data_IF_626687754000
#
_entry.id   IF_626687754000
#
_cell.length_a   1.000
_cell.length_b   1.000
_cell.length_c   1.000
_cell.angle_alpha   90.00
_cell.angle_beta   90.00
_cell.angle_gamma   90.00
#
_symmetry.space_group_name_H-M   'P 1'
#
loop_
_entity.id
_entity.type
_entity.pdbx_description
1 polymer ?
#
# COMPACT_ATOMS: atom_id res chain seq x y z
N UNK A 1 -1.07 -54.22 -2.17
CA UNK A 1 -1.16 -53.48 -2.89
C UNK A 1 -0.85 -52.14 -2.57
N UNK A 2 0.52 -52.02 -3.44
CA UNK A 2 1.16 -51.04 -3.23
C UNK A 2 0.58 -49.80 -4.05
N UNK A 3 0.40 -48.22 -3.38
CA UNK A 3 0.35 -47.14 -3.93
C UNK A 3 1.46 -46.93 -5.11
N UNK A 4 0.86 -46.32 -6.20
CA UNK A 4 2.13 -46.00 -7.39
C UNK A 4 2.77 -44.46 -6.91
N UNK A 5 3.82 -44.57 -6.92
CA UNK A 5 4.94 -43.66 -6.38
C UNK A 5 4.39 -42.43 -7.65
N UNK A 6 3.98 -41.14 -7.17
CA UNK A 6 3.87 -39.99 -7.59
C UNK A 6 5.64 -39.52 -8.59
N UNK A 7 5.67 -39.74 -9.54
CA UNK A 7 6.66 -39.39 -10.29
C UNK A 7 6.72 -37.67 -10.54
N UNK A 8 7.79 -37.18 -9.31
CA UNK A 8 8.18 -36.08 -9.33
C UNK A 8 8.67 -35.76 -10.74
N UNK A 9 8.49 -35.32 -11.66
CA UNK A 9 8.65 -34.96 -12.83
C UNK A 9 10.19 -33.38 -12.38
N UNK A 10 11.29 -34.08 -12.93
CA UNK A 10 12.56 -32.95 -12.73
C UNK A 10 12.52 -31.27 -13.85
N UNK A 11 12.47 -30.51 -12.92
CA UNK A 11 12.44 -28.95 -13.13
C UNK A 11 13.10 -29.35 -14.86
N UNK A 12 12.83 -28.72 -16.36
CA UNK A 12 13.24 -28.88 -17.52
C UNK A 12 14.22 -27.26 -17.25
N UNK A 13 14.90 -27.41 -17.31
CA UNK A 13 16.12 -26.19 -17.77
C UNK A 13 15.91 -25.82 -19.06
N UNK A 14 15.60 -24.47 -19.20
CA UNK A 14 15.36 -24.01 -20.35
C UNK A 14 15.95 -22.33 -20.50
N UNK A 15 16.64 -21.94 -21.84
CA UNK A 15 16.98 -20.68 -22.06
C UNK A 15 16.07 -19.90 -21.83
N UNK A 16 16.96 -18.86 -20.72
CA UNK A 16 15.88 -16.90 -20.56
C UNK A 16 15.19 -16.56 -21.84
N UNK A 17 13.79 -16.65 -21.62
CA UNK A 17 13.21 -15.81 -22.66
C UNK A 17 13.09 -14.53 -22.47
N UNK A 18 13.32 -13.83 -21.54
CA UNK A 18 13.25 -12.02 -21.10
C UNK A 18 14.79 -11.89 -20.54
N UNK A 19 14.24 -10.43 -21.31
CA UNK A 19 15.80 -9.36 -20.64
C UNK A 19 14.88 -8.79 -20.01
N UNK A 20 15.37 -8.50 -18.87
CA UNK A 20 15.42 -7.32 -17.58
C UNK A 20 16.03 -6.32 -17.69
N UNK A 21 14.58 -5.08 -17.68
CA UNK A 21 15.07 -3.22 -17.64
C UNK A 21 15.37 -2.83 -16.20
N UNK A 22 15.14 -1.83 -16.54
CA UNK A 22 14.56 -0.73 -15.57
C UNK A 22 13.98 -1.11 -14.21
N UNK A 23 14.33 -0.77 -12.83
CA UNK A 23 12.91 -1.46 -11.63
C UNK A 23 12.00 -0.29 -11.95
N UNK A 24 10.65 -0.88 -11.87
CA UNK A 24 9.59 -0.17 -11.93
C UNK A 24 9.07 0.25 -10.34
N UNK A 25 9.42 -1.07 -9.46
CA UNK A 25 8.98 -1.36 -7.75
C UNK A 25 9.70 -2.10 -6.81
N UNK A 26 9.40 -1.88 -5.93
CA UNK A 26 10.67 -2.45 -5.28
C UNK A 26 9.56 -2.53 -3.46
N UNK A 27 9.42 -3.96 -3.22
CA UNK A 27 8.65 -4.49 -1.95
C UNK A 27 10.09 -4.90 -1.15
N UNK A 28 9.53 -5.43 0.09
CA UNK A 28 10.29 -5.82 1.36
C UNK A 28 10.79 -7.86 0.60
N UNK A 29 10.48 -8.09 0.38
CA UNK A 29 11.10 -9.70 -0.41
C UNK A 29 11.03 -9.46 -2.28
N UNK A 30 10.77 -8.81 -2.77
CA UNK A 30 10.70 -8.66 -4.21
C UNK A 30 10.95 -7.31 -5.34
N UNK A 31 11.61 -7.25 -6.11
CA UNK A 31 11.78 -5.97 -6.89
C UNK A 31 10.63 -6.51 -8.40
N UNK A 32 10.11 -5.43 -8.65
CA UNK A 32 9.69 -5.53 -10.02
C UNK A 32 10.24 -4.67 -10.68
N UNK A 33 10.77 -5.26 -11.79
CA UNK A 33 10.99 -5.03 -13.09
C UNK A 33 10.81 -4.52 -15.33
N UNK A 34 10.96 -3.89 -15.27
CA UNK A 34 10.63 -4.46 -17.11
C UNK A 34 11.43 -4.86 -17.47
N UNK A 35 10.62 -5.80 -18.56
CA UNK A 35 11.23 -6.89 -19.13
C UNK A 35 10.47 -6.76 -20.09
N UNK A 36 11.64 -7.49 -21.85
CA UNK A 36 11.22 -7.57 -22.67
C UNK A 36 11.25 -9.14 -23.18
N UNK A 37 9.98 -9.47 -23.80
CA UNK A 37 10.50 -11.27 -24.20
C UNK A 37 11.40 -10.86 -25.53
N UNK A 38 12.66 -12.05 -25.56
CA UNK A 38 13.40 -12.00 -26.51
C UNK A 38 12.94 -11.71 -27.81
N UNK A 39 12.12 -12.99 -28.37
CA UNK A 39 11.47 -13.33 -29.49
C UNK A 39 10.45 -12.17 -29.89
N UNK A 40 9.67 -11.92 -29.34
CA UNK A 40 8.59 -10.73 -29.94
C UNK A 40 8.87 -9.32 -29.77
N UNK A 41 9.67 -9.08 -28.83
CA UNK A 41 9.86 -7.95 -28.11
C UNK A 41 8.69 -6.81 -27.20
N UNK A 42 8.06 -7.50 -27.33
CA UNK A 42 6.61 -7.32 -26.34
C UNK A 42 7.25 -6.83 -24.84
N UNK A 43 6.88 -5.71 -24.39
CA UNK A 43 7.25 -5.09 -23.04
C UNK A 43 6.07 -5.94 -21.76
N UNK A 44 6.67 -5.97 -20.78
CA UNK A 44 6.32 -7.17 -19.99
C UNK A 44 6.76 -6.64 -18.33
N UNK A 45 6.00 -6.65 -17.33
CA UNK A 45 6.96 -6.44 -15.90
C UNK A 45 6.98 -7.97 -15.35
N UNK A 46 8.38 -7.85 -14.55
CA UNK A 46 8.62 -9.40 -14.08
C UNK A 46 8.85 -8.70 -12.48
N UNK A 47 7.88 -9.32 -11.83
CA UNK A 47 8.18 -9.71 -10.05
C UNK A 47 9.32 -10.37 -9.37
N UNK A 48 10.64 -10.65 -9.27
CA UNK A 48 11.57 -11.18 -9.35
C UNK A 48 11.89 -11.16 -8.01
N UNK A 49 11.11 -12.07 -7.07
CA UNK A 49 11.50 -12.52 -5.48
C UNK A 49 12.40 -13.64 -5.12
N UNK A 50 13.00 -13.02 -4.17
CA UNK A 50 14.70 -13.84 -3.91
C UNK A 50 13.68 -14.90 -3.11
N UNK A 51 14.35 -16.31 -3.59
CA UNK A 51 14.63 -17.27 -2.49
C UNK A 51 14.70 -17.48 -1.44
N UNK A 52 16.00 -16.87 -1.03
CA UNK A 52 16.21 -16.72 0.34
C UNK A 52 15.32 -15.53 1.12
N UNK A 53 15.20 -14.59 1.08
CA UNK A 53 14.33 -13.96 1.60
C UNK A 53 12.63 -14.66 1.73
N UNK A 54 12.48 -15.14 1.05
CA UNK A 54 11.16 -16.36 1.40
C UNK A 54 11.46 -17.46 2.12
N UNK A 55 12.65 -18.26 3.18
CA UNK A 55 12.74 -19.08 3.60
C UNK A 55 11.73 -19.07 4.81
N UNK A 56 10.88 -20.48 5.12
CA UNK A 56 9.99 -20.75 5.89
C UNK A 56 8.59 -19.83 5.50
N UNK A 57 7.89 -18.73 4.30
CA UNK A 57 7.70 -18.18 3.74
C UNK A 57 7.22 -18.99 1.56
N UNK A 58 7.51 -20.06 1.55
CA UNK A 58 7.78 -20.00 0.47
C UNK A 58 6.06 -20.50 -0.20
N UNK A 59 5.50 -21.48 0.91
CA UNK A 59 4.17 -21.64 0.50
C UNK A 59 3.49 -20.58 -0.40
N UNK A 60 3.44 -18.82 0.05
CA UNK A 60 3.00 -18.19 -0.48
C UNK A 60 3.17 -17.38 -1.19
N UNK A 61 4.46 -18.12 -2.00
CA UNK A 61 4.47 -17.77 -3.63
C UNK A 61 4.43 -18.51 -4.25
N UNK A 62 4.20 -19.90 -4.07
CA UNK A 62 3.09 -21.19 -4.71
C UNK A 62 1.93 -21.00 -4.85
N UNK A 63 1.10 -20.40 -3.99
CA UNK A 63 0.14 -19.76 -4.13
C UNK A 63 -0.37 -18.48 -4.62
N UNK A 64 0.39 -17.60 -4.59
CA UNK A 64 0.57 -16.24 -5.71
C UNK A 64 0.54 -16.47 -6.95
N UNK A 65 1.53 -17.68 -7.32
CA UNK A 65 1.47 -18.58 -8.45
C UNK A 65 0.25 -18.89 -8.95
N UNK A 66 -0.53 -19.98 -7.92
CA UNK A 66 -1.69 -20.84 -8.05
C UNK A 66 -3.16 -19.74 -8.43
N UNK A 67 -3.33 -19.15 -7.47
CA UNK A 67 -3.87 -18.29 -7.27
C UNK A 67 -4.16 -17.40 -8.92
N UNK A 68 -3.14 -16.78 -9.30
CA UNK A 68 -2.63 -16.02 -10.58
C UNK A 68 -3.06 -17.15 -11.64
N UNK A 69 -2.77 -18.39 -11.81
CA UNK A 69 -2.88 -19.06 -12.95
C UNK A 69 -4.21 -19.35 -13.65
N UNK A 70 -4.63 -19.14 -12.04
CA UNK A 70 -6.95 -19.43 -12.10
C UNK A 70 -7.48 -18.58 -12.65
N UNK A 71 -7.30 -17.24 -12.16
CA UNK A 71 -7.75 -15.99 -12.32
C UNK A 71 -7.60 -15.07 -13.51
N UNK A 72 -5.88 -15.06 -13.80
CA UNK A 72 -5.58 -13.99 -13.95
C UNK A 72 -6.13 -13.92 -15.95
N UNK A 73 -6.88 -14.65 -16.65
CA UNK A 73 -7.17 -14.80 -17.89
C UNK A 73 -9.08 -14.42 -17.90
N UNK A 74 -9.75 -14.71 -16.70
CA UNK A 74 -10.74 -14.81 -16.71
C UNK A 74 -11.54 -13.26 -16.65
N UNK A 75 -10.97 -12.19 -16.37
CA UNK A 75 -11.14 -11.32 -16.07
C UNK A 75 -10.54 -9.71 -16.50
N UNK A 76 -10.88 -8.97 -17.47
CA UNK A 76 -10.45 -7.56 -17.75
C UNK A 76 -10.04 -6.78 -17.09
N UNK A 77 -10.06 -6.42 -15.82
CA UNK A 77 -9.94 -5.68 -14.81
C UNK A 77 -9.03 -6.77 -13.91
N UNK A 78 -8.73 -7.85 -14.30
CA UNK A 78 -7.36 -8.32 -13.39
C UNK A 78 -6.00 -8.36 -13.76
N UNK A 79 -5.03 -8.38 -13.35
CA UNK A 79 -3.68 -8.13 -13.93
C UNK A 79 -3.53 -9.58 -14.44
N UNK A 80 -3.18 -9.67 -16.18
CA UNK A 80 -2.89 -10.96 -16.42
C UNK A 80 -1.57 -11.43 -16.17
N UNK A 81 -1.36 -13.14 -15.76
CA UNK A 81 -0.07 -13.38 -15.65
C UNK A 81 0.39 -14.34 -17.10
N UNK A 82 1.71 -13.40 -17.74
CA UNK A 82 2.04 -14.00 -19.10
C UNK A 82 3.02 -15.30 -18.68
N UNK A 83 3.71 -15.44 -18.06
CA UNK A 83 4.35 -16.94 -17.40
C UNK A 83 5.41 -16.52 -16.40
N UNK A 84 5.97 -17.45 -16.06
CA UNK A 84 6.24 -17.86 -14.29
C UNK A 84 7.48 -19.00 -14.51
N UNK A 85 8.73 -18.51 -14.17
CA UNK A 85 9.89 -19.50 -13.83
C UNK A 85 10.63 -19.28 -12.78
N UNK A 86 11.98 -19.79 -12.54
CA UNK A 86 12.42 -19.49 -11.99
C UNK A 86 14.02 -20.01 -11.99
N UNK A 87 14.73 -19.78 -11.07
CA UNK A 87 16.30 -19.65 -11.44
C UNK A 87 17.10 -20.30 -9.78
N UNK A 88 17.86 -20.26 -10.10
CA UNK A 88 18.64 -21.38 -8.15
C UNK A 88 17.96 -19.96 -7.35
N UNK A 89 18.26 -19.19 -7.62
CA UNK A 89 17.87 -18.11 -6.58
C UNK A 89 17.15 -17.26 -6.31
N UNK A 90 16.38 -16.67 -7.55
CA UNK A 90 15.00 -16.21 -7.94
C UNK A 90 13.50 -17.21 -8.09
N UNK A 91 12.23 -16.75 -7.97
CA UNK A 91 11.60 -16.32 -8.64
C UNK A 91 11.17 -15.55 -9.72
N UNK A 92 10.12 -15.44 -10.32
CA UNK A 92 10.03 -14.68 -11.58
C UNK A 92 8.71 -14.87 -11.95
N UNK A 93 7.78 -13.77 -11.83
CA UNK A 93 5.97 -13.77 -12.00
C UNK A 93 6.46 -12.60 -13.46
N UNK A 94 5.74 -13.36 -14.45
CA UNK A 94 6.04 -11.54 -16.04
C UNK A 94 4.61 -11.57 -15.69
N UNK A 95 3.96 -10.54 -15.96
CA UNK A 95 2.34 -9.95 -16.04
C UNK A 95 2.53 -8.91 -17.03
N UNK A 96 1.46 -8.40 -17.60
CA UNK A 96 0.84 -7.45 -18.32
C UNK A 96 1.61 -6.54 -17.82
N UNK A 97 2.48 -5.63 -18.34
CA UNK A 97 3.04 -4.53 -18.10
C UNK A 97 1.88 -3.08 -17.86
N UNK A 98 1.78 -2.69 -16.37
CA UNK A 98 0.64 -1.23 -16.50
C UNK A 98 1.33 0.19 -16.76
N UNK A 99 0.97 0.44 -17.84
CA UNK A 99 1.83 1.93 -18.12
C UNK A 99 1.03 3.25 -17.89
N UNK A 100 -0.51 3.03 -16.95
CA UNK A 100 -1.16 4.00 -16.73
C UNK A 100 -1.09 4.74 -15.30
N UNK A 101 -0.49 3.82 -14.78
CA UNK A 101 0.54 3.98 -13.39
C UNK A 101 -1.13 4.12 -12.41
N UNK A 102 -0.77 4.36 -10.96
CA UNK A 102 -1.78 4.03 -9.83
C UNK A 102 -2.88 4.90 -10.04
N UNK A 103 -3.95 4.87 -9.51
CA UNK A 103 -5.35 4.72 -9.20
C UNK A 103 -5.21 6.60 -8.82
N UNK A 104 -4.62 6.76 -7.81
CA UNK A 104 -4.73 7.98 -7.84
C UNK A 104 -4.43 9.39 -8.28
N UNK A 105 -2.99 8.77 -8.98
CA UNK A 105 -1.97 9.55 -9.92
C UNK A 105 -2.60 10.01 -10.96
N UNK A 106 -3.34 8.49 -11.50
CA UNK A 106 -4.63 9.15 -12.93
C UNK A 106 -5.43 10.15 -12.26
N UNK A 107 -6.64 10.12 -11.33
CA UNK A 107 -7.77 10.73 -10.85
C UNK A 107 -6.80 12.22 -10.56
N UNK A 108 -5.52 12.45 -10.68
CA UNK A 108 -4.87 13.93 -9.94
C UNK A 108 -4.66 14.77 -11.86
N UNK A 109 -4.21 13.68 -12.78
CA UNK A 109 -4.37 13.99 -14.17
C UNK A 109 -5.57 14.85 -14.94
N UNK A 110 -6.68 14.33 -14.41
CA UNK A 110 -7.78 14.38 -14.94
C UNK A 110 -7.89 16.38 -14.58
N UNK A 111 -8.62 16.94 -15.78
CA UNK A 111 -9.33 18.40 -15.43
C UNK A 111 -10.40 18.21 -14.30
N UNK A 112 -11.28 17.14 -14.33
CA UNK A 112 -12.62 17.17 -13.57
C UNK A 112 -12.38 15.49 -12.91
N UNK A 113 -13.11 15.51 -11.56
CA UNK A 113 -13.86 14.12 -11.04
C UNK A 113 -14.49 14.32 -9.80
N UNK A 114 -15.61 13.64 -10.83
CA UNK A 114 -16.98 13.55 -10.08
C UNK A 114 -17.15 12.56 -9.22
N UNK A 115 -18.48 12.52 -9.00
CA UNK A 115 -19.05 11.49 -8.20
C UNK A 115 -19.08 10.27 -8.57
N UNK A 116 -19.76 10.20 -9.88
CA UNK A 116 -19.76 9.54 -11.18
C UNK A 116 -18.47 8.38 -11.96
N UNK A 117 -17.03 9.36 -11.76
CA UNK A 117 -16.32 8.89 -12.10
C UNK A 117 -15.57 7.31 -11.04
N UNK A 118 -15.94 8.43 -9.90
CA UNK A 118 -16.10 7.23 -8.60
C UNK A 118 -16.54 5.71 -8.54
N UNK A 119 -17.94 6.18 -8.82
CA UNK A 119 -18.48 4.73 -9.03
C UNK A 119 -18.27 3.83 -10.20
N UNK A 120 -17.83 4.40 -11.27
CA UNK A 120 -17.23 3.55 -12.25
C UNK A 120 -16.19 2.92 -11.93
N UNK A 121 -15.17 3.94 -11.52
CA UNK A 121 -14.18 3.12 -10.61
C UNK A 121 -14.21 1.92 -9.70
N UNK A 122 -14.99 1.83 -8.75
CA UNK A 122 -15.93 1.05 -8.11
C UNK A 122 -16.35 -0.02 -8.56
N UNK A 123 -17.13 0.23 -9.56
CA UNK A 123 -18.00 -0.74 -10.44
C UNK A 123 -16.82 -1.37 -11.05
N UNK A 124 -15.34 -1.08 -11.57
CA UNK A 124 -15.09 -2.22 -11.79
C UNK A 124 -14.02 -3.00 -11.16
N UNK A 125 -13.62 -2.61 -9.70
CA UNK A 125 -13.09 -3.12 -8.70
C UNK A 125 -13.72 -4.13 -7.83
N UNK A 126 -15.26 -4.08 -8.17
CA UNK A 126 -16.58 -4.46 -7.19
C UNK A 126 -16.82 -6.15 -8.64
N UNK A 127 -16.60 -5.55 -9.63
CA UNK A 127 -16.70 -6.90 -10.62
C UNK A 127 -15.62 -7.38 -11.06
N UNK A 128 -14.28 -7.15 -10.97
CA UNK A 128 -13.09 -8.25 -10.40
C UNK A 128 -13.34 -9.33 -8.85
N UNK A 129 -13.44 -8.03 -7.84
CA UNK A 129 -13.35 -8.99 -6.65
C UNK A 129 -14.73 -9.98 -6.77
N UNK A 130 -15.86 -9.77 -7.21
CA UNK A 130 -16.95 -10.82 -7.10
C UNK A 130 -16.77 -11.94 -8.01
N UNK A 131 -15.73 -11.50 -9.38
CA UNK A 131 -14.89 -12.96 -10.16
C UNK A 131 -14.02 -13.66 -8.96
N UNK A 132 -13.27 -13.24 -8.38
CA UNK A 132 -12.51 -13.48 -7.96
C UNK A 132 -12.96 -14.46 -6.51
N UNK A 133 -14.09 -13.60 -5.75
CA UNK A 133 -15.11 -14.56 -4.87
C UNK A 133 -15.96 -15.35 -5.35
N UNK A 134 -16.26 -16.16 -6.93
CA UNK A 134 -16.79 -17.02 -7.40
C UNK A 134 -15.39 -17.62 -7.02
N UNK A 135 -14.18 -17.69 -7.75
CA UNK A 135 -13.37 -18.71 -7.66
C UNK A 135 -12.89 -19.32 -6.10
N UNK A 136 -13.38 -18.65 -5.06
CA UNK A 136 -13.30 -18.82 -3.90
C UNK A 136 -12.07 -18.09 -3.74
N UNK A 137 -11.52 -17.02 -4.43
CA UNK A 137 -10.23 -16.32 -3.87
C UNK A 137 -10.91 -14.97 -2.99
N UNK A 138 -9.78 -14.77 -2.06
CA UNK A 138 -10.04 -13.54 -1.30
C UNK A 138 -8.44 -12.83 -1.42
N UNK A 139 -8.72 -11.51 -2.30
CA UNK A 139 -7.85 -10.48 -2.45
C UNK A 139 -6.61 -10.07 -1.16
N UNK A 140 -7.51 -9.48 -0.04
CA UNK A 140 -6.79 -9.28 1.13
C UNK A 140 -5.74 -8.37 1.44
N UNK A 141 -5.94 -7.19 0.26
CA UNK A 141 -4.97 -6.08 0.52
C UNK A 141 -5.33 -5.13 -0.92
N UNK A 142 -6.33 -5.31 -0.88
CA UNK A 142 -6.88 -4.32 -1.96
C UNK A 142 -6.72 -2.53 -0.85
N UNK A 143 -6.06 -1.90 -1.90
CA UNK A 143 -5.62 -0.68 -1.49
C UNK A 143 -4.97 0.14 -2.58
N UNK A 144 -4.95 1.46 -3.00
CA UNK A 144 -4.69 2.38 -4.08
C UNK A 144 -3.50 1.91 -4.84
N UNK A 145 -2.53 1.69 -4.33
CA UNK A 145 -1.24 1.01 -5.03
C UNK A 145 -0.92 0.21 -5.73
N UNK A 146 -2.12 -0.95 -5.23
CA UNK A 146 -2.69 -2.15 -5.82
C UNK A 146 -3.47 -2.34 -6.82
N UNK A 147 -3.75 -0.67 -7.51
CA UNK A 147 -5.02 -0.19 -8.27
C UNK A 147 -4.31 0.31 -9.40
N UNK A 148 -3.83 -0.08 -10.59
CA UNK A 148 -2.99 0.23 -11.60
C UNK A 148 -3.53 0.27 -13.32
N UNK A 149 -3.76 0.97 -13.72
CA UNK A 149 -4.41 1.83 -15.27
C UNK A 149 -3.20 0.91 -16.15
N UNK A 150 -3.83 -0.07 -16.94
CA UNK A 150 -3.09 -0.54 -17.96
C UNK A 150 -2.84 -0.03 -18.91
N UNK A 151 -3.19 1.19 -19.25
CA UNK A 151 -2.17 2.34 -20.51
C UNK A 151 -2.82 3.66 -19.99
N UNK A 152 -2.09 4.70 -20.50
CA UNK A 152 -1.97 6.16 -20.31
C UNK A 152 -3.25 6.80 -20.66
N UNK A 153 -4.05 6.01 -21.63
CA UNK A 153 -4.86 7.09 -22.27
C UNK A 153 -6.42 7.41 -20.91
N UNK A 154 -7.18 7.82 -21.63
CA UNK A 154 -8.22 8.29 -20.68
C UNK A 154 -9.27 7.55 -20.14
N UNK A 155 -9.68 6.82 -20.66
CA UNK A 155 -10.69 5.22 -21.27
C UNK A 155 -10.09 3.85 -20.32
N UNK A 156 -8.57 3.91 -20.22
CA UNK A 156 -7.94 2.79 -19.93
C UNK A 156 -8.38 2.22 -18.78
N UNK A 157 -8.79 0.80 -18.84
CA UNK A 157 -9.13 -0.40 -17.94
C UNK A 157 -8.17 -0.02 -16.58
N UNK A 158 -8.79 -0.18 -15.38
CA UNK A 158 -8.47 -0.55 -13.96
C UNK A 158 -7.90 -2.02 -13.94
N UNK A 159 -6.97 -2.04 -13.40
CA UNK A 159 -6.52 -3.60 -13.07
C UNK A 159 -6.04 -3.89 -11.59
N UNK A 160 -6.87 -4.60 -11.08
CA UNK A 160 -6.39 -5.54 -9.78
C UNK A 160 -4.73 -6.15 -9.59
N UNK A 161 -3.71 -5.44 -8.80
CA UNK A 161 -2.65 -5.96 -8.83
C UNK A 161 -2.13 -6.46 -7.85
N UNK A 162 -1.52 -7.41 -7.77
CA UNK A 162 -0.52 -7.67 -6.46
C UNK A 162 -1.22 -9.01 -5.03
N UNK A 163 -1.33 -10.53 -5.61
CA UNK A 163 -2.03 -11.03 -5.29
C UNK A 163 -0.87 -12.02 -4.61
N UNK A 164 0.12 -11.28 -3.99
CA UNK A 164 1.42 -11.70 -3.04
C UNK A 164 0.59 -12.34 -1.45
N UNK A 165 -0.62 -11.72 -0.75
CA UNK A 165 -1.38 -11.88 -0.06
C UNK A 165 -2.76 -12.31 -0.37
N UNK A 166 -3.17 -12.99 -1.27
CA UNK A 166 -4.10 -13.67 -1.61
C UNK A 166 -4.36 -14.80 -0.85
N UNK A 167 -5.82 -15.54 -1.22
CA UNK A 167 -5.80 -16.87 -0.82
C UNK A 167 -7.12 -17.63 -1.51
N UNK A 168 -6.50 -18.70 -1.52
CA UNK A 168 -7.57 -19.83 -2.48
C UNK A 168 -8.48 -20.65 -0.66
N UNK A 169 -9.73 -20.65 -0.73
CA UNK A 169 -10.81 -20.80 0.51
C UNK A 169 -10.95 -22.40 0.12
N UNK A 170 -10.70 -23.11 0.66
CA UNK A 170 -11.61 -24.67 0.70
C UNK A 170 -12.81 -24.39 1.35
N UNK A 171 -14.15 -25.05 0.63
CA UNK A 171 -15.16 -24.69 1.34
C UNK A 171 -15.58 -25.41 2.14
N UNK A 172 -14.68 -26.58 2.39
CA UNK A 172 -14.69 -27.43 3.51
C UNK A 172 -13.95 -27.37 4.55
N UNK A 173 -13.21 -26.57 5.17
CA UNK A 173 -12.73 -25.70 5.87
C UNK A 173 -12.66 -24.46 6.17
N UNK A 174 -13.74 -24.01 6.81
CA UNK A 174 -13.36 -22.75 7.25
C UNK A 174 -12.44 -22.15 8.46
N UNK A 175 -11.24 -21.80 7.79
CA UNK A 175 -9.88 -21.87 8.34
C UNK A 175 -9.56 -20.63 9.00
N UNK A 176 -9.49 -20.56 10.37
CA UNK A 176 -8.96 -19.48 11.48
C UNK A 176 -7.82 -18.87 10.63
N UNK A 177 -7.88 -17.44 10.05
CA UNK A 177 -6.61 -17.10 9.30
C UNK A 177 -6.03 -16.13 10.43
N UNK A 178 -4.84 -16.03 10.92
CA UNK A 178 -4.47 -14.90 12.58
C UNK A 178 -3.25 -14.24 12.00
N UNK A 179 -2.82 -13.81 10.72
CA UNK A 179 -1.71 -13.63 10.34
C UNK A 179 -1.95 -11.83 9.64
N UNK A 180 -1.20 -11.13 10.33
CA UNK A 180 -1.68 -9.94 9.84
C UNK A 180 -0.37 -8.82 9.03
N UNK A 181 -0.99 -8.81 7.93
CA UNK A 181 -0.97 -8.75 6.94
C UNK A 181 -1.11 -7.71 5.86
N UNK A 182 -0.71 -6.62 5.76
CA UNK A 182 -1.55 -5.35 4.79
C UNK A 182 -1.19 -3.99 5.35
N UNK A 183 -1.23 -2.79 4.84
CA UNK A 183 -1.62 -1.38 5.15
C UNK A 183 -2.91 -0.86 6.12
N UNK A 184 -2.69 -0.85 7.84
CA UNK A 184 -3.62 -0.96 8.26
C UNK A 184 -4.77 -0.67 8.41
N UNK A 185 -4.73 0.72 7.39
CA UNK A 185 -6.04 1.40 7.43
C UNK A 185 -7.04 1.34 6.42
N UNK A 186 -6.68 -0.14 5.72
CA UNK A 186 -7.62 -0.55 4.76
C UNK A 186 -8.04 -2.33 5.35
N UNK A 187 -7.76 -2.35 6.75
CA UNK A 187 -8.03 -4.30 7.16
C UNK A 187 -9.04 -3.42 8.20
N UNK A 188 -9.81 -4.65 7.65
CA UNK A 188 -11.41 -5.26 8.50
C UNK A 188 -11.06 -5.59 9.70
N UNK A 189 -12.18 -4.86 10.50
CA UNK A 189 -12.05 -5.19 11.91
C UNK A 189 -11.62 -6.88 12.46
N UNK A 190 -12.20 -7.52 11.90
CA UNK A 190 -12.32 -9.38 12.28
C UNK A 190 -10.17 -9.60 11.68
N UNK A 191 -9.79 -8.70 11.55
CA UNK A 191 -8.44 -9.10 11.06
C UNK A 191 -7.74 -8.79 12.23
N UNK A 192 -8.17 -7.90 13.36
CA UNK A 192 -6.79 -7.38 14.10
C UNK A 192 -7.50 -8.62 15.35
N UNK A 193 -8.98 -8.90 15.20
CA UNK A 193 -9.81 -10.22 15.92
C UNK A 193 -9.33 -11.49 15.94
N UNK A 194 -8.29 -11.34 15.14
CA UNK A 194 -7.46 -13.14 14.28
C UNK A 194 -8.90 -14.02 14.45
N UNK A 195 -10.43 -13.50 14.00
CA UNK A 195 -11.76 -14.24 13.81
C UNK A 195 -12.18 -15.41 13.16
N UNK A 196 -10.68 -15.52 12.15
CA UNK A 196 -10.89 -15.60 10.44
C UNK A 196 -11.56 -14.85 9.84
N UNK A 197 -10.96 -14.93 8.69
CA UNK A 197 -11.69 -13.98 7.74
C UNK A 197 -12.04 -14.20 6.04
N UNK A 198 -12.67 -14.26 5.66
CA UNK A 198 -12.80 -14.13 4.42
C UNK A 198 -13.47 -13.52 3.66
N UNK A 199 -14.14 -13.72 2.27
CA UNK A 199 -14.72 -12.68 1.20
C UNK A 199 -15.17 -11.34 1.69
N UNK A 200 -15.86 -11.30 3.00
CA UNK A 200 -16.07 -9.95 3.37
C UNK A 200 -14.83 -8.81 3.59
N UNK A 201 -13.86 -9.26 4.15
CA UNK A 201 -12.61 -8.15 4.30
C UNK A 201 -12.41 -7.47 3.12
N UNK A 202 -12.61 -7.90 2.15
CA UNK A 202 -12.57 -7.33 0.63
C UNK A 202 -13.08 -6.43 0.32
N UNK A 203 -14.36 -6.22 0.76
CA UNK A 203 -15.29 -5.58 0.69
C UNK A 203 -15.52 -4.16 1.82
N UNK A 204 -15.02 -4.49 2.84
CA UNK A 204 -14.33 -3.62 3.72
C UNK A 204 -13.44 -2.42 2.91
N UNK A 205 -12.44 -2.83 2.59
CA UNK A 205 -10.92 -2.59 1.61
C UNK A 205 -11.68 -1.47 0.61
N UNK A 206 -12.54 -2.14 -0.29
CA UNK A 206 -13.70 -1.27 -0.92
C UNK A 206 -14.24 0.00 -0.04
N UNK A 207 -14.87 -0.44 0.90
CA UNK A 207 -15.63 1.20 1.53
C UNK A 207 -14.64 2.38 1.83
N UNK A 208 -13.37 1.60 2.23
CA UNK A 208 -12.24 2.51 2.54
C UNK A 208 -11.68 3.10 1.57
N UNK A 209 -11.45 2.19 0.58
CA UNK A 209 -11.06 3.03 -0.93
C UNK A 209 -12.31 3.74 -1.41
N UNK A 210 -13.76 3.52 -1.33
CA UNK A 210 -14.83 4.22 -2.35
C UNK A 210 -14.79 5.60 -0.97
N UNK A 211 -14.39 6.00 0.12
CA UNK A 211 -14.21 7.20 1.29
C UNK A 211 -12.94 7.36 0.80
N UNK A 212 -12.34 7.18 0.51
CA UNK A 212 -10.99 8.07 0.01
C UNK A 212 -10.80 8.73 -1.38
N UNK A 213 -11.99 8.13 -2.12
CA UNK A 213 -11.93 8.40 -3.83
C UNK A 213 -13.44 9.75 -3.77
N UNK A 214 -14.26 9.99 -2.64
CA UNK A 214 -15.07 10.82 -2.44
C UNK A 214 -14.16 11.96 -2.40
N UNK A 215 -13.23 12.11 -0.80
CA UNK A 215 -13.17 12.90 -0.27
C UNK A 215 -11.45 13.46 0.06
N UNK A 216 -10.38 12.21 -0.50
CA UNK A 216 -9.09 12.47 -0.32
C UNK A 216 -8.67 12.52 1.19
N UNK A 217 -8.79 11.69 1.83
CA UNK A 217 -8.96 11.17 3.38
C UNK A 217 -9.31 9.64 3.72
N UNK A 218 -8.72 8.83 4.24
CA UNK A 218 -9.40 7.26 5.03
C UNK A 218 -10.32 7.79 6.07
N UNK A 219 -11.05 6.41 6.40
CA UNK A 219 -12.57 7.14 7.47
C UNK A 219 -11.59 6.44 8.71
N UNK A 220 -10.48 6.13 8.93
CA UNK A 220 -10.00 5.80 10.02
C UNK A 220 -8.71 6.27 10.66
N UNK A 221 -8.22 7.61 9.88
CA UNK A 221 -7.07 8.12 9.83
C UNK A 221 -6.50 8.77 11.32
N UNK A 222 -5.79 8.32 12.51
CA UNK A 222 -5.54 9.03 13.51
C UNK A 222 -3.87 9.07 13.40
N UNK A 223 -3.86 10.02 14.99
CA UNK A 223 -2.25 10.66 14.92
C UNK A 223 -1.42 9.42 15.48
N UNK A 224 -2.25 8.14 15.87
CA UNK A 224 -1.27 6.76 16.27
C UNK A 224 -2.17 6.04 15.92
N UNK A 225 -1.19 4.44 15.33
CA UNK A 225 -1.45 3.36 14.62
C UNK A 225 -2.63 2.79 15.65
N UNK A 226 -2.58 3.23 17.21
CA UNK A 226 -3.46 2.35 18.34
C UNK A 226 -4.86 2.75 17.97
N UNK A 227 -5.15 3.91 17.64
CA UNK A 227 -6.16 4.68 18.13
C UNK A 227 -6.90 4.59 16.36
N UNK A 228 -6.18 4.91 15.63
CA UNK A 228 -6.66 4.21 13.48
C UNK A 228 -7.04 2.54 14.09
N UNK A 229 -6.62 1.50 15.35
CA UNK A 229 -6.74 0.43 15.21
C UNK A 229 -7.86 0.48 15.83
N UNK A 230 -8.29 1.34 17.09
CA UNK A 230 -9.90 1.40 17.69
C UNK A 230 -10.31 1.79 17.17
N UNK A 231 -10.21 2.99 16.25
CA UNK A 231 -11.51 3.54 15.53
C UNK A 231 -11.75 2.23 14.29
N UNK A 232 -11.28 1.91 13.71
CA UNK A 232 -11.24 0.26 12.75
C UNK A 232 -12.37 -0.21 13.68
N UNK A 233 -11.66 -0.92 14.99
CA UNK A 233 -12.53 -2.06 15.77
C UNK A 233 -14.02 -1.54 15.47
N UNK A 234 -14.34 -0.03 16.34
CA UNK A 234 -15.42 0.61 16.46
C UNK A 234 -16.47 1.25 15.37
N UNK A 235 -15.59 0.99 14.29
CA UNK A 235 -16.39 1.75 12.97
C UNK A 235 -16.62 3.10 12.73
N UNK A 236 -15.57 3.87 13.79
CA UNK A 236 -15.63 4.87 14.47
C UNK A 236 -15.03 5.96 13.12
N UNK A 237 -16.03 6.46 12.12
CA UNK A 237 -16.05 7.29 10.95
C UNK A 237 -16.79 8.23 10.78
N UNK A 238 -16.98 9.32 10.62
CA UNK A 238 -18.13 10.58 9.83
C UNK A 238 -18.05 10.41 8.58
N UNK A 239 -18.64 10.71 7.81
CA UNK A 239 -18.71 11.81 6.92
C UNK A 239 -18.89 13.77 7.04
N UNK A 240 -17.43 13.78 7.58
CA UNK A 240 -17.26 15.17 7.98
C UNK A 240 -15.22 15.47 7.99
N UNK A 241 -15.33 16.75 7.58
CA UNK A 241 -15.68 18.42 7.61
C UNK A 241 -17.32 18.22 6.97
N UNK A 242 -18.04 18.93 6.78
CA UNK A 242 -19.45 18.98 6.14
C UNK A 242 -18.94 19.67 4.64
N UNK A 243 -17.87 20.26 4.49
CA UNK A 243 -16.68 20.81 3.36
C UNK A 243 -16.65 19.81 2.11
N UNK A 244 -16.08 18.46 2.32
CA UNK A 244 -15.81 17.74 1.98
C UNK A 244 -17.02 17.19 1.39
N UNK A 245 -18.18 16.79 2.37
CA UNK A 245 -19.41 15.61 2.14
C UNK A 245 -20.76 16.02 1.67
N UNK A 246 -20.80 17.43 1.92
CA UNK A 246 -21.98 18.34 1.49
C UNK A 246 -22.34 18.11 -0.29
N UNK A 247 -21.59 17.74 -0.90
CA UNK A 247 -21.72 17.24 -2.50
C UNK A 247 -21.81 16.10 -2.80
N UNK A 248 -21.51 15.38 -1.75
CA UNK A 248 -21.04 14.02 -2.28
C UNK A 248 -23.05 12.81 -1.68
N UNK A 249 -23.55 12.41 -2.51
CA UNK A 249 -25.11 11.74 -2.57
C UNK A 249 -25.29 11.19 -1.09
N UNK A 250 -26.53 11.10 -0.62
CA UNK A 250 -27.12 10.42 0.51
C UNK A 250 -26.62 8.55 0.08
N UNK A 251 -26.71 7.92 -1.46
CA UNK A 251 -26.69 7.08 -1.98
C UNK A 251 -24.87 6.56 -1.79
N UNK A 252 -23.91 7.33 -1.62
CA UNK A 252 -22.48 6.98 -1.93
C UNK A 252 -22.60 6.49 -0.14
N UNK A 253 -23.37 7.47 0.59
CA UNK A 253 -22.81 7.77 1.61
C UNK A 253 -23.24 6.39 2.53
N UNK A 254 -24.39 5.79 2.24
CA UNK A 254 -25.36 4.37 2.17
C UNK A 254 -24.39 3.38 1.75
N UNK A 255 -23.45 3.10 0.39
CA UNK A 255 -22.89 1.93 -0.23
C UNK A 255 -21.62 1.99 0.98
N UNK A 256 -21.06 3.11 1.75
CA UNK A 256 -19.79 3.37 2.37
C UNK A 256 -20.07 2.57 3.61
N UNK A 257 -21.58 2.98 4.32
CA UNK A 257 -21.90 2.24 5.55
C UNK A 257 -22.30 0.50 5.63
N UNK A 258 -22.52 0.35 4.41
CA UNK A 258 -23.17 -0.98 3.86
C UNK A 258 -21.67 -2.02 3.88
N UNK A 259 -20.66 -1.12 3.21
CA UNK A 259 -19.31 -1.97 2.90
C UNK A 259 -18.53 -2.01 4.21
N UNK A 260 -18.70 -0.93 5.33
CA UNK A 260 -17.99 -0.70 6.37
C UNK A 260 -18.64 -0.91 7.66
N UNK A 261 -19.75 -2.20 7.46
CA UNK A 261 -20.35 -2.83 8.83
C UNK A 261 -19.62 -4.23 9.16
N UNK A 262 -19.49 -3.52 11.02
CA UNK A 262 -18.42 -4.36 11.41
C UNK A 262 -18.66 -5.76 11.28
N UNK A 263 -19.91 -6.26 11.39
CA UNK A 263 -19.85 -8.14 11.28
C UNK A 263 -20.12 -8.24 9.76
N UNK A 264 -18.89 -9.27 10.12
CA UNK A 264 -18.54 -9.77 8.54
C UNK A 264 -20.22 -10.28 7.89
N UNK A 265 -20.78 -11.02 8.34
CA UNK A 265 -22.18 -11.58 7.97
C UNK A 265 -23.39 -10.93 8.11
N UNK A 266 -23.15 -9.34 8.48
CA UNK A 266 -24.36 -8.50 7.35
C UNK A 266 -23.61 -7.50 6.88
N UNK A 267 -22.17 -7.49 6.66
CA UNK A 267 -21.55 -6.80 5.60
C UNK A 267 -22.22 -7.27 4.25
N UNK A 268 -22.59 -6.54 3.12
CA UNK A 268 -22.45 -6.84 1.70
C UNK A 268 -21.57 -6.98 0.89
N UNK A 269 -22.34 -8.58 0.04
CA UNK A 269 -21.60 -9.10 -0.82
C UNK A 269 -20.88 -7.70 -1.77
N UNK A 270 -20.03 -8.86 -2.54
CA UNK A 270 -19.62 -8.38 -3.69
C UNK A 270 -20.46 -7.88 -4.60
N UNK A 271 -21.20 -8.84 -4.71
CA UNK A 271 -22.75 -9.19 -6.50
C UNK A 271 -23.93 -8.21 -5.47
N UNK A 272 -24.07 -8.27 -4.16
CA UNK A 272 -24.93 -7.02 -3.65
C UNK A 272 -24.35 -6.00 -3.58
N UNK A 273 -23.52 -5.16 -3.54
CA UNK A 273 -22.91 -3.86 -4.17
C UNK A 273 -22.28 -4.02 -5.13
N UNK A 274 -22.44 -4.31 -6.16
CA UNK A 274 -22.53 -4.18 -7.58
C UNK A 274 -24.24 -3.85 -8.17
N UNK A 275 -25.41 -4.59 -7.32
CA UNK A 275 -26.58 -3.77 -7.54
C UNK A 275 -27.01 -2.79 -6.58
N UNK A 276 -26.18 -2.15 -6.09
CA UNK A 276 -26.10 -1.26 -5.09
C UNK A 276 -26.78 0.08 -5.86
N UNK A 277 -27.80 1.00 -5.60
CA UNK A 277 -28.19 2.04 -6.57
C UNK A 277 -27.37 3.14 -6.64
N UNK A 278 -26.08 3.53 -5.56
CA UNK A 278 -24.72 4.14 -6.53
C UNK A 278 -24.07 3.58 -7.31
N UNK A 279 -24.16 1.97 -7.60
CA UNK A 279 -22.67 1.23 -8.28
C UNK A 279 -23.80 1.41 -9.86
N UNK A 280 -25.23 0.95 -9.39
CA UNK A 280 -26.25 0.50 -10.48
C UNK A 280 -27.41 1.58 -10.07
N UNK A 281 -26.88 2.51 -10.54
CA UNK A 281 -28.55 3.75 -10.72
C UNK A 281 -29.33 3.12 -11.67
N UNK A 282 -30.39 3.29 -11.58
CA UNK A 282 -31.97 2.72 -12.67
C UNK A 282 -31.91 3.99 -13.46
N UNK A 283 -31.91 3.15 -14.86
CA UNK A 283 -32.04 4.15 -15.64
C UNK A 283 -32.40 5.38 -16.57
N UNK A 284 -33.38 5.57 -15.38
CA UNK A 284 -34.60 6.59 -15.36
C UNK A 284 -33.99 8.11 -14.52
N UNK A 285 -32.91 8.10 -14.11
CA UNK A 285 -32.35 9.05 -13.49
C UNK A 285 -31.50 9.76 -14.43
N UNK A 286 -31.94 11.46 -15.12
CA UNK A 286 -30.97 11.85 -15.76
C UNK A 286 -29.95 11.96 -15.39
N UNK A 287 -28.68 11.24 -16.27
CA UNK A 287 -27.66 11.03 -16.23
C UNK A 287 -26.61 11.94 -15.30
N UNK A 288 -26.99 13.63 -16.06
CA UNK A 288 -26.44 14.65 -15.68
C UNK A 288 -26.77 14.85 -14.19
N UNK A 289 -27.43 13.87 -13.34
CA UNK A 289 -27.87 14.57 -11.86
C UNK A 289 -27.72 13.57 -11.11
N UNK A 290 -26.61 12.46 -11.74
CA UNK A 290 -25.84 11.56 -10.03
C UNK A 290 -25.00 12.37 -9.63
N UNK A 291 -24.98 12.62 -7.99
CA UNK A 291 -24.51 13.34 -7.12
C UNK A 291 -25.03 14.63 -7.41
N UNK A 292 -24.22 15.79 -6.46
CA UNK A 292 -24.72 17.18 -6.61
C UNK A 292 -23.81 17.99 -7.64
N UNK A 293 -22.93 17.48 -9.27
CA UNK A 293 -22.09 17.89 -9.61
C UNK A 293 -20.90 18.31 -9.58
N UNK A 294 -20.92 18.32 -8.20
CA UNK A 294 -19.73 19.19 -8.01
C UNK A 294 -18.39 18.12 -8.03
N UNK A 295 -17.18 19.23 -8.93
CA UNK A 295 -16.25 18.68 -9.10
C UNK A 295 -15.15 18.30 -7.50
N UNK A 296 -14.77 17.41 -7.52
CA UNK A 296 -14.34 16.56 -6.14
C UNK A 296 -12.90 16.79 -6.61
N UNK A 297 -12.23 16.95 -7.89
CA UNK A 297 -10.94 17.26 -7.82
C UNK A 297 -10.35 17.98 -6.88
N UNK A 298 -10.60 19.42 -6.74
CA UNK A 298 -9.89 20.00 -5.73
C UNK A 298 -9.43 19.63 -4.10
N UNK A 299 -10.58 18.80 -3.84
CA UNK A 299 -10.77 18.52 -2.45
C UNK A 299 -9.98 17.35 -2.28
N UNK A 300 -9.89 16.29 -3.64
CA UNK A 300 -8.87 15.21 -3.26
C UNK A 300 -7.56 15.61 -3.74
N UNK A 301 -7.09 16.29 -4.25
CA UNK A 301 -5.41 16.86 -4.39
C UNK A 301 -5.30 17.68 -3.06
N UNK A 302 -5.53 18.84 -2.59
CA UNK A 302 -5.58 19.71 -1.10
C UNK A 302 -5.20 18.13 -0.26
N UNK A 303 -6.05 17.25 0.12
CA UNK A 303 -6.13 16.17 1.03
C UNK A 303 -4.60 15.08 0.91
N UNK A 304 -4.76 14.71 -0.02
CA UNK A 304 -3.48 13.93 -0.86
C UNK A 304 -2.21 14.49 -0.73
N UNK A 305 -2.28 15.47 -1.51
CA UNK A 305 -0.67 16.31 -0.90
C UNK A 305 -0.15 16.59 0.34
N UNK A 306 -1.68 16.83 1.33
CA UNK A 306 -0.97 17.33 3.11
C UNK A 306 -0.69 15.36 2.76
N UNK A 307 -1.49 14.29 3.13
CA UNK A 307 -1.11 13.02 3.25
C UNK A 307 -0.21 12.62 2.83
N UNK A 308 0.60 13.12 1.75
CA UNK A 308 1.85 12.31 0.83
C UNK A 308 3.28 13.15 1.97
N UNK A 309 2.76 14.29 2.12
CA UNK A 309 4.18 15.46 2.48
C UNK A 309 3.71 15.00 4.18
N UNK A 310 3.63 14.28 4.71
CA UNK A 310 3.29 14.22 5.76
C UNK A 310 3.98 12.48 5.75
N UNK A 311 3.44 11.82 5.01
CA UNK A 311 4.07 10.40 4.61
C UNK A 311 5.46 10.50 4.91
N UNK A 312 6.04 10.98 3.72
CA UNK A 312 7.30 11.69 3.53
C UNK A 312 7.96 11.78 4.42
N UNK A 313 7.63 12.85 5.50
CA UNK A 313 8.35 13.25 6.51
C UNK A 313 8.23 12.26 7.21
N UNK A 314 7.29 11.24 8.04
CA UNK A 314 7.39 10.06 9.02
C UNK A 314 8.29 9.09 8.40
N UNK A 315 8.40 8.74 6.65
CA UNK A 315 9.55 8.05 6.43
C UNK A 315 10.93 8.98 6.20
N UNK A 316 10.97 9.85 6.24
CA UNK A 316 12.72 10.35 6.88
C UNK A 316 12.72 10.42 7.95
N UNK A 317 12.31 10.64 8.81
CA UNK A 317 12.28 10.52 10.02
C UNK A 317 12.57 8.87 10.75
N UNK A 318 12.08 8.21 10.16
CA UNK A 318 11.75 6.60 10.26
C UNK A 318 13.46 6.26 10.17
N UNK A 319 13.80 6.62 8.61
CA UNK A 319 15.03 6.07 7.88
C UNK A 319 16.40 7.01 9.00
N UNK A 320 16.12 7.88 9.59
CA UNK A 320 17.28 8.92 10.21
C UNK A 320 17.19 7.75 11.86
N UNK A 321 16.11 7.90 12.32
CA UNK A 321 16.31 6.61 13.17
C UNK A 321 16.54 5.36 13.35
N UNK A 322 16.33 4.56 11.65
CA UNK A 322 17.17 3.83 11.85
C UNK A 322 18.56 3.63 11.42
N UNK A 323 19.13 4.76 10.70
CA UNK A 323 20.40 5.06 10.49
C UNK A 323 21.21 5.45 12.49
N UNK A 324 20.31 5.76 13.26
CA UNK A 324 20.80 6.27 14.09
C UNK A 324 21.01 4.59 14.92
N UNK A 325 19.88 4.13 14.54
CA UNK A 325 20.29 2.43 15.28
C UNK A 325 21.21 1.41 14.74
N UNK A 326 21.38 1.50 13.56
CA UNK A 326 22.21 1.20 12.47
C UNK A 326 23.95 1.69 13.07
N UNK A 327 24.01 3.05 13.83
CA UNK A 327 25.23 3.67 13.60
C UNK A 327 25.81 3.25 15.16
N UNK A 328 25.18 2.17 15.93
CA UNK A 328 26.01 1.69 16.81
C UNK A 328 27.81 0.95 17.31
N UNK A 329 27.74 0.54 15.26
CA UNK A 329 29.39 -0.45 15.26
C UNK A 329 29.93 0.53 14.54
N UNK A 330 31.39 1.04 15.07
CA UNK A 330 32.74 1.26 15.17
C UNK A 330 32.87 2.23 13.75
N UNK A 331 33.63 3.52 14.21
CA UNK A 331 35.02 4.22 13.12
C UNK A 331 35.52 4.59 14.61
N UNK A 332 36.65 3.62 14.69
CA UNK A 332 37.83 4.71 15.19
C UNK A 332 38.46 5.81 14.50
N UNK A 333 39.05 6.90 15.10
CA UNK A 333 39.51 7.97 14.52
C UNK A 333 40.45 7.62 13.25
N UNK A 334 40.36 8.16 12.37
CA UNK A 334 40.68 8.59 11.22
C UNK A 334 40.30 9.82 9.74
N UNK A 335 40.94 11.25 9.85
CA UNK A 335 40.10 12.17 9.60
C UNK A 335 40.62 11.80 7.91
N UNK A 336 39.08 11.67 7.59
CA UNK A 336 39.43 11.74 5.75
C UNK A 336 39.39 13.22 5.26
N UNK A 337 40.00 13.95 4.77
CA UNK A 337 40.14 15.04 4.19
C UNK A 337 39.35 14.88 3.35
N UNK A 338 38.28 16.17 2.40
CA UNK A 338 37.12 16.06 1.78
C UNK A 338 38.32 16.35 0.55
N UNK A 339 37.68 15.65 -0.95
CA UNK A 339 38.45 16.41 -2.09
C UNK A 339 37.65 17.77 -2.65
N UNK A 340 38.80 18.47 -2.95
CA UNK A 340 38.31 19.97 -3.40
C UNK A 340 37.06 19.82 -4.85
N UNK A 341 36.83 20.52 -4.98
CA UNK A 341 35.92 20.85 -6.54
C UNK A 341 36.86 20.67 -7.50
N UNK A 342 36.78 20.18 -8.59
CA UNK A 342 37.20 20.32 -9.85
C UNK A 342 36.04 21.21 -10.77
N UNK A 343 36.70 21.86 -11.33
CA UNK A 343 35.79 22.51 -12.44
C UNK A 343 36.53 22.35 -13.79
N UNK A 344 35.54 21.32 -14.76
CA UNK A 344 35.86 20.70 -16.07
C UNK A 344 35.00 21.97 -17.01
N UNK A 345 36.32 22.34 -18.43
CA UNK A 345 36.27 22.83 -19.10
C UNK A 345 36.93 22.48 -20.09
N UNK A 346 35.44 21.34 -20.95
CA UNK A 346 36.11 20.30 -21.87
C UNK A 346 37.51 19.53 -21.35
N UNK A 347 38.16 19.05 -22.33
CA UNK A 347 39.20 17.81 -21.83
C UNK A 347 40.00 17.61 -21.35
N UNK A 348 40.33 18.58 -20.58
CA UNK A 348 41.84 19.00 -19.87
C UNK A 348 41.07 19.64 -18.29
N UNK A 349 42.16 19.57 -17.35
CA UNK A 349 42.16 19.78 -15.84
C UNK A 349 43.20 20.64 -16.01
N UNK A 350 42.97 21.80 -15.14
CA UNK A 350 43.99 22.78 -14.29
C UNK A 350 44.07 23.34 -12.83
N UNK A 351 44.96 22.80 -12.03
CA UNK A 351 45.27 23.27 -10.77
C UNK A 351 45.63 24.20 -10.68
N UNK A 352 44.36 24.99 -9.37
CA UNK A 352 44.89 26.40 -8.65
C UNK A 352 45.68 27.02 -7.89
N UNK A 353 46.93 27.63 -7.82
CA UNK A 353 47.59 27.79 -6.82
C UNK A 353 47.40 29.34 -5.97
N UNK A 354 47.88 28.76 -4.64
CA UNK A 354 47.29 29.68 -3.40
C UNK A 354 47.79 31.04 -3.64
N UNK A 355 47.18 31.77 -3.30
CA UNK A 355 47.86 33.59 -3.15
C UNK A 355 47.62 33.86 -1.70
N UNK A 356 48.36 34.18 -0.89
CA UNK A 356 48.65 34.28 0.70
C UNK A 356 48.80 36.00 0.65
N UNK A 357 47.49 36.74 1.57
CA UNK A 357 47.89 38.02 2.18
C UNK A 357 47.97 38.31 3.69
N UNK A 358 49.17 38.73 4.05
CA UNK A 358 49.27 39.32 5.48
C UNK A 358 48.47 40.17 5.77
N UNK A 359 47.75 40.00 7.35
CA UNK A 359 47.79 41.49 7.95
C UNK A 359 48.43 40.98 9.65
N UNK A 360 49.12 41.64 10.07
CA UNK A 360 49.81 42.11 11.59
C UNK A 360 47.96 42.68 12.22
N UNK A 361 47.99 42.16 13.82
CA UNK A 361 47.44 43.39 14.50
C UNK A 361 46.98 42.99 15.64
N UNK A 362 47.14 42.76 16.95
CA UNK A 362 46.96 43.02 18.28
C UNK A 362 46.11 42.22 19.18
N UNK A 363 46.69 42.04 19.92
CA UNK A 363 46.24 41.41 21.82
C UNK A 363 45.63 42.21 22.17
N UNK A 364 44.34 41.10 22.90
CA UNK A 364 44.07 41.51 24.08
C UNK A 364 42.91 40.05 24.41
N UNK A 365 43.13 39.87 25.98
CA UNK A 365 42.36 39.36 26.71
C UNK A 365 40.61 39.50 27.02
N UNK A 366 40.23 38.66 27.04
CA UNK A 366 38.98 38.42 28.25
C UNK A 366 38.55 36.79 28.37
N UNK A 367 38.84 36.57 29.56
CA UNK A 367 38.26 35.11 30.58
C UNK A 367 36.63 36.28 30.25
N UNK A 368 35.37 34.92 29.80
CA UNK A 368 34.01 35.22 30.01
C UNK A 368 33.45 34.10 29.57
N UNK A 369 32.65 33.25 30.27
CA UNK A 369 31.72 32.42 30.95
C UNK A 369 31.34 33.02 29.91
N UNK A 370 30.18 32.31 29.05
CA UNK A 370 28.38 32.41 28.89
C UNK A 370 27.76 30.97 29.11
N UNK A 371 27.45 31.21 30.06
CA UNK A 371 26.35 29.89 30.32
C UNK A 371 24.88 30.14 29.18
N UNK A 372 24.40 29.50 28.41
CA UNK A 372 23.47 29.75 27.27
C UNK A 372 22.52 28.66 28.16
N UNK A 373 21.34 29.59 29.13
CA UNK A 373 20.43 29.16 29.73
C UNK A 373 19.23 28.13 29.14
N UNK A 374 18.57 27.19 29.65
CA UNK A 374 18.18 26.30 28.97
C UNK A 374 16.52 26.33 29.80
N UNK A 375 15.67 26.64 28.64
CA UNK A 375 14.25 26.63 28.23
C UNK A 375 14.43 26.99 26.74
N UNK A 376 13.76 25.36 26.09
CA UNK A 376 12.97 25.59 25.04
C UNK A 376 13.12 23.88 24.81
N UNK A 377 12.36 22.87 26.14
CA UNK A 377 11.46 21.41 25.79
C UNK A 377 10.11 21.75 25.85
N UNK A 378 9.60 21.80 24.19
CA UNK A 378 8.18 21.47 23.99
C UNK A 378 8.13 19.83 23.91
N UNK A 379 8.25 19.09 24.70
CA UNK A 379 6.79 17.88 24.87
C UNK A 379 7.22 16.74 24.21
N UNK A 380 8.28 15.90 24.11
CA UNK A 380 8.38 14.85 24.38
C UNK A 380 7.54 13.84 25.50
N UNK A 381 6.94 12.74 25.49
CA UNK A 381 6.62 12.23 26.23
C UNK A 381 7.64 11.41 27.59
N UNK A 382 7.37 11.80 28.52
CA UNK A 382 8.53 11.47 29.69
C UNK A 382 8.40 9.66 29.30
N UNK A 383 10.03 9.41 29.97
CA UNK A 383 9.73 7.63 29.75
C UNK A 383 8.72 6.72 30.75
N UNK A 384 8.12 7.88 32.13
CA UNK A 384 7.49 7.10 32.63
C UNK A 384 6.08 7.64 32.42
N UNK A 385 6.13 8.00 31.41
CA UNK A 385 4.64 8.31 30.69
C UNK A 385 4.76 6.97 29.65
N UNK A 386 5.45 6.38 29.06
CA UNK A 386 5.74 5.38 28.45
C UNK A 386 5.22 4.31 28.72
N UNK A 387 5.58 4.12 30.21
CA UNK A 387 5.67 2.82 30.87
C UNK A 387 4.51 3.14 31.58
N UNK A 388 3.63 4.04 31.87
CA UNK A 388 2.24 4.42 32.46
C UNK A 388 1.50 3.88 30.49
N UNK A 389 1.60 4.49 29.52
CA UNK A 389 0.89 3.79 28.46
C UNK A 389 0.80 2.48 28.19
N UNK A 390 2.38 1.57 28.13
CA UNK A 390 2.67 0.07 28.61
C UNK A 390 1.74 -0.76 29.43
N UNK A 391 1.81 0.20 30.77
CA UNK A 391 0.95 -0.33 31.39
C UNK A 391 -0.34 -0.68 31.42
N UNK A 392 -1.33 0.65 31.14
CA UNK A 392 -2.47 0.15 29.98
C UNK A 392 -2.99 -0.33 29.31
N UNK A 393 -1.69 -0.59 28.39
CA UNK A 393 -2.11 -1.59 27.38
C UNK A 393 -2.15 -2.67 27.37
N UNK A 394 -1.63 -3.60 28.88
CA UNK A 394 -1.43 -4.94 29.14
C UNK A 394 -2.53 -4.80 30.10
N UNK A 395 -2.88 -4.05 30.88
CA UNK A 395 -4.46 -3.68 31.63
C UNK A 395 -5.65 -3.65 30.53
N UNK A 396 -5.96 -3.16 29.56
CA UNK A 396 -7.14 -3.38 28.82
C UNK A 396 -7.06 -4.39 28.64
N UNK A 397 -6.06 -4.96 27.73
CA UNK A 397 -5.56 -6.53 27.24
C UNK A 397 -6.12 -7.72 27.97
N UNK A 398 -5.69 -7.62 28.98
CA UNK A 398 -5.93 -8.89 30.69
C UNK A 398 -7.60 -8.60 30.42
N UNK A 399 -8.13 -7.31 30.66
CA UNK A 399 -9.69 -6.90 30.64
C UNK A 399 -10.41 -7.63 29.99
N UNK A 400 -9.68 -7.36 28.31
CA UNK A 400 -10.91 -8.48 27.03
C UNK A 400 -10.81 -9.59 27.58
N UNK A 401 -9.63 -10.04 27.52
CA UNK A 401 -9.96 -11.28 27.96
C UNK A 401 -10.40 -12.52 29.06
N UNK A 402 -10.45 -11.28 29.86
CA UNK A 402 -11.90 -11.77 30.94
C UNK A 402 -13.00 -11.86 30.83
N UNK A 403 -13.44 -11.10 29.87
CA UNK A 403 -15.10 -10.94 29.27
C UNK A 403 -15.57 -12.01 28.74
N UNK A 404 -14.46 -12.88 27.61
CA UNK A 404 -14.71 -13.59 26.95
C UNK A 404 -15.05 -15.04 27.99
N UNK A 405 -14.47 -15.25 28.93
CA UNK A 405 -14.71 -16.45 29.68
C UNK A 405 -15.88 -16.55 30.54
N UNK A 406 -16.40 -15.83 30.40
CA UNK A 406 -18.05 -15.75 31.27
C UNK A 406 -19.21 -15.67 30.17
N UNK A 407 -18.77 -15.75 28.81
CA UNK A 407 -20.31 -15.99 28.20
C UNK A 407 -19.83 -17.25 27.46
#
# INVERSE_FOLDING_TARGET
MASPAQTTQRPKVQPCRYKTGKTLGAGSYSVVKECVHIDTGRYYAAKVINKRLMAGREHMVRNEIAVLKRVSMGHQNILTLVDYFETMNNLYLVTDLALGGELFDRICRKGSYYESDAADLIRAILSAVAYLHDHGIVHRDLKPENLLFRTPEDNADLLIADFGLSRIMDEEQFHVLTTTCGTPGYMAPEIFKKSGHGKPVDIWAIGVITYFLLCGYTPFDRDSNLEEMQAILAADYSFTPLEYWRGVSPEARDFIKRCLTIDPAARMTAHAALQHAWVNPPYDTDVDKFGSGEDLLPTLKKNFNARRTLHKAIDTVRAINKLREGGGLMMDGVMSVDPKPERVVGNDVYEEQQYHPHHQGDRADHDGEMEIDGRGNARGQTDEQIRAQERKVKETVAGLWSKSAKR
#
